data_IF_216377673553
#
_entry.id   IF_216377673553
#
_cell.length_a   1.000
_cell.length_b   1.000
_cell.length_c   1.000
_cell.angle_alpha   90.00
_cell.angle_beta   90.00
_cell.angle_gamma   90.00
#
_symmetry.space_group_name_H-M   'P 1'
#
loop_
_entity.id
_entity.type
_entity.pdbx_description
1 polymer ?
#
# COMPACT_ATOMS: atom_id res chain seq x y z
N UNK A 1 -1.45 26.06 -22.81
CA UNK A 1 0.05 26.48 -23.12
C UNK A 1 0.74 25.34 -22.69
N UNK A 2 1.31 24.71 -23.20
CA UNK A 2 2.35 23.63 -22.36
C UNK A 2 3.30 24.15 -21.32
N UNK A 3 3.34 23.97 -19.79
CA UNK A 3 4.77 24.64 -19.15
C UNK A 3 5.45 23.48 -19.16
N UNK A 4 7.04 23.67 -19.78
CA UNK A 4 7.54 22.40 -19.64
C UNK A 4 8.89 22.74 -18.28
N UNK A 5 8.94 21.63 -17.88
CA UNK A 5 10.33 21.77 -17.05
C UNK A 5 11.53 20.98 -17.57
N UNK A 6 12.76 21.54 -17.24
CA UNK A 6 13.90 21.13 -16.93
C UNK A 6 15.13 20.82 -16.69
N UNK A 7 15.82 20.02 -16.44
CA UNK A 7 16.55 19.68 -15.36
C UNK A 7 18.19 19.73 -16.49
N UNK A 8 19.27 20.77 -15.76
CA UNK A 8 20.14 20.46 -16.28
C UNK A 8 21.69 19.43 -15.24
N UNK A 9 22.22 18.63 -16.83
CA UNK A 9 22.47 17.53 -16.44
C UNK A 9 23.50 18.16 -15.55
N UNK A 10 24.36 19.15 -15.58
CA UNK A 10 25.65 19.69 -14.53
C UNK A 10 25.22 20.15 -13.39
N UNK A 11 24.29 20.91 -12.78
CA UNK A 11 23.52 21.41 -11.34
C UNK A 11 22.51 20.87 -10.61
N UNK A 12 21.65 19.82 -11.57
CA UNK A 12 20.30 19.23 -11.21
C UNK A 12 19.14 20.05 -10.76
N UNK A 13 19.81 21.04 -11.23
CA UNK A 13 18.27 21.83 -10.69
C UNK A 13 17.50 22.47 -11.68
N UNK A 14 16.23 22.54 -11.33
CA UNK A 14 15.19 22.54 -12.05
C UNK A 14 14.66 23.74 -12.63
N UNK A 15 14.31 24.27 -13.82
CA UNK A 15 14.00 25.76 -13.85
C UNK A 15 12.60 25.24 -14.46
N UNK A 16 11.60 25.51 -15.28
CA UNK A 16 10.41 25.94 -15.70
C UNK A 16 10.40 27.12 -16.59
N UNK A 17 10.15 26.44 -18.07
CA UNK A 17 10.13 27.59 -19.33
C UNK A 17 9.16 27.64 -19.87
N UNK A 18 8.63 28.60 -20.25
CA UNK A 18 7.17 29.11 -20.95
C UNK A 18 7.27 29.24 -22.67
N UNK A 19 6.86 28.42 -22.67
CA UNK A 19 7.55 28.64 -24.72
C UNK A 19 5.79 28.51 -25.57
N UNK A 20 5.78 29.65 -26.26
CA UNK A 20 4.63 29.81 -27.40
C UNK A 20 4.64 29.02 -28.42
N UNK A 21 5.68 28.57 -28.69
CA UNK A 21 5.55 27.11 -29.88
C UNK A 21 6.65 26.12 -29.87
N UNK A 22 6.51 25.19 -30.21
CA UNK A 22 6.95 23.68 -29.82
C UNK A 22 8.01 24.41 -30.16
N UNK A 23 8.78 24.46 -31.06
CA UNK A 23 9.95 24.60 -32.02
C UNK A 23 11.22 25.59 -31.06
N UNK A 24 10.46 26.12 -30.03
CA UNK A 24 11.60 27.24 -29.68
C UNK A 24 12.57 26.44 -28.50
N UNK A 25 12.46 25.30 -28.21
CA UNK A 25 12.72 24.35 -26.86
C UNK A 25 14.26 24.12 -27.25
N UNK A 26 14.75 24.48 -28.22
CA UNK A 26 16.48 23.81 -28.68
C UNK A 26 17.42 24.95 -28.19
N UNK A 27 17.28 26.13 -27.72
CA UNK A 27 18.30 27.02 -27.02
C UNK A 27 17.99 27.58 -25.33
N UNK A 28 17.69 26.24 -24.77
CA UNK A 28 17.56 26.72 -23.04
C UNK A 28 18.74 26.46 -22.50
N UNK A 29 19.58 27.87 -21.61
CA UNK A 29 20.13 27.65 -20.54
C UNK A 29 19.89 27.80 -18.98
N UNK A 30 20.40 26.96 -18.00
CA UNK A 30 20.29 26.83 -16.96
C UNK A 30 20.52 28.05 -16.41
N UNK A 31 19.24 28.31 -15.58
CA UNK A 31 19.22 29.69 -14.95
C UNK A 31 20.57 29.42 -13.81
N UNK A 32 21.02 29.09 -13.07
CA UNK A 32 21.52 28.53 -12.37
C UNK A 32 23.06 28.75 -12.49
N UNK A 33 23.45 27.49 -13.72
CA UNK A 33 24.91 27.33 -13.81
C UNK A 33 25.23 27.93 -15.11
N UNK A 34 24.57 28.25 -16.08
CA UNK A 34 24.57 28.66 -17.53
C UNK A 34 25.03 27.55 -18.57
N UNK A 35 24.87 26.44 -18.19
CA UNK A 35 25.28 25.28 -18.90
C UNK A 35 23.90 25.20 -20.25
N UNK A 36 24.07 24.42 -21.55
CA UNK A 36 23.55 24.12 -22.38
C UNK A 36 23.04 22.46 -22.39
N UNK A 37 23.34 22.15 -21.58
CA UNK A 37 22.80 20.72 -21.18
C UNK A 37 21.46 20.20 -20.57
N UNK A 38 20.40 20.86 -20.92
CA UNK A 38 18.97 21.12 -20.11
C UNK A 38 18.25 19.92 -20.48
N UNK A 39 17.61 18.77 -20.17
CA UNK A 39 16.96 17.86 -20.52
C UNK A 39 15.49 18.03 -19.27
N UNK A 40 14.38 18.00 -20.72
CA UNK A 40 12.99 17.89 -20.71
C UNK A 40 12.73 16.95 -19.56
N UNK A 41 12.06 17.41 -18.41
CA UNK A 41 11.93 16.21 -17.56
C UNK A 41 10.07 16.43 -17.50
N UNK A 42 9.44 15.06 -17.34
CA UNK A 42 8.33 15.51 -16.49
C UNK A 42 7.95 15.57 -15.35
N UNK A 43 7.10 16.60 -14.63
CA UNK A 43 6.53 17.14 -13.25
C UNK A 43 6.46 15.18 -12.67
N UNK A 44 6.39 15.41 -11.36
CA UNK A 44 5.91 14.14 -10.63
C UNK A 44 4.68 14.21 -10.39
N UNK A 45 3.45 13.78 -10.68
CA UNK A 45 2.04 13.74 -10.76
C UNK A 45 1.56 12.68 -9.56
N UNK A 46 0.50 13.68 -8.07
CA UNK A 46 0.52 12.21 -7.09
C UNK A 46 -1.29 12.08 -7.66
N UNK A 47 -1.19 10.75 -8.32
CA UNK A 47 -2.53 10.14 -7.90
C UNK A 47 -3.12 10.42 -6.59
N UNK A 48 -4.08 10.95 -6.58
CA UNK A 48 -5.25 10.80 -5.62
C UNK A 48 -5.45 9.65 -5.10
N UNK A 49 -5.40 9.19 -3.97
CA UNK A 49 -6.17 7.46 -3.48
C UNK A 49 -7.55 7.58 -3.51
N UNK A 50 -8.21 6.76 -4.01
CA UNK A 50 -9.70 6.54 -3.98
C UNK A 50 -10.16 5.85 -2.77
N UNK A 51 -11.37 5.97 -1.99
CA UNK A 51 -12.41 5.36 -0.87
C UNK A 51 -11.27 3.77 -0.69
N UNK A 52 -11.59 3.16 -2.59
CA UNK A 52 -11.42 1.62 -2.46
C UNK A 52 -9.95 1.26 -2.12
N UNK A 53 -8.82 2.69 -3.03
CA UNK A 53 -7.34 2.34 -2.10
C UNK A 53 -7.55 2.67 -1.18
N UNK A 54 -7.64 3.61 0.21
CA UNK A 54 -7.87 3.78 1.44
C UNK A 54 -8.23 2.04 1.88
N UNK A 55 -9.78 1.91 1.60
CA UNK A 55 -9.74 0.94 2.08
C UNK A 55 -9.03 -0.73 1.91
N UNK A 56 -8.02 -0.64 0.91
CA UNK A 56 -7.32 -1.84 0.50
C UNK A 56 -6.21 -1.57 1.74
N UNK A 57 -5.61 -0.62 1.92
CA UNK A 57 -4.80 -0.14 2.88
C UNK A 57 -4.97 -0.57 4.58
N UNK A 58 -6.77 -0.60 4.57
CA UNK A 58 -6.71 -0.60 6.27
C UNK A 58 -6.88 -2.17 5.95
N UNK A 59 -6.95 -3.03 5.55
CA UNK A 59 -7.34 -4.31 5.40
C UNK A 59 -6.26 -5.03 6.31
N UNK A 60 -4.97 -5.16 5.23
CA UNK A 60 -3.71 -5.73 5.56
C UNK A 60 -3.24 -4.81 7.60
N UNK A 61 -3.92 -3.95 7.72
CA UNK A 61 -3.53 -3.27 9.30
C UNK A 61 -4.27 -3.93 9.85
N UNK A 62 -5.87 -4.21 9.79
CA UNK A 62 -6.71 -4.36 10.80
C UNK A 62 -6.62 -6.14 10.70
N UNK A 63 -6.10 -6.99 9.92
CA UNK A 63 -5.81 -8.48 10.27
C UNK A 63 -5.13 -8.56 11.32
N UNK A 64 -3.47 -7.58 10.83
CA UNK A 64 -2.53 -7.80 11.74
C UNK A 64 -2.78 -7.38 13.12
N UNK A 65 -3.27 -6.48 13.59
CA UNK A 65 -4.26 -5.65 14.71
C UNK A 65 -4.98 -7.21 15.33
N UNK A 66 -5.94 -7.59 14.69
CA UNK A 66 -6.96 -8.85 15.09
C UNK A 66 -5.98 -9.93 15.75
N UNK A 67 -4.90 -10.52 14.84
CA UNK A 67 -4.15 -11.46 14.72
C UNK A 67 -3.26 -11.09 15.88
N UNK A 68 -2.80 -9.90 16.08
CA UNK A 68 -1.63 -10.04 17.64
C UNK A 68 -2.41 -9.63 18.58
N UNK A 69 -3.91 -9.33 18.79
CA UNK A 69 -4.80 -9.11 19.79
C UNK A 69 -4.93 -10.44 20.52
N UNK A 70 -5.62 -11.68 19.40
CA UNK A 70 -5.57 -12.97 19.54
C UNK A 70 -4.77 -14.06 20.01
N UNK A 71 -3.39 -13.68 19.57
CA UNK A 71 -2.40 -14.26 20.17
C UNK A 71 -1.76 -13.77 21.53
N UNK A 72 -2.41 -12.58 22.02
CA UNK A 72 -2.15 -12.44 23.53
C UNK A 72 -3.57 -12.67 24.73
N UNK A 73 -4.45 -13.05 23.63
CA UNK A 73 -5.93 -13.25 24.73
C UNK A 73 -5.37 -15.13 25.29
N UNK A 74 -6.36 -15.38 26.21
CA UNK A 74 -6.27 -16.56 26.86
C UNK A 74 -6.89 -17.74 25.89
N UNK A 75 -6.22 -18.28 25.94
CA UNK A 75 -6.83 -20.00 25.01
C UNK A 75 -7.90 -20.19 24.55
N UNK A 76 -9.04 -19.41 25.51
CA UNK A 76 -10.39 -19.51 25.76
C UNK A 76 -11.03 -18.49 24.88
N UNK A 77 -10.42 -17.83 24.26
CA UNK A 77 -11.23 -16.93 23.42
C UNK A 77 -11.22 -17.53 21.67
N UNK A 78 -10.20 -18.52 21.45
CA UNK A 78 -10.23 -19.23 20.42
C UNK A 78 -11.72 -19.94 20.18
N UNK A 79 -12.52 -19.50 18.88
CA UNK A 79 -13.21 -20.40 18.81
C UNK A 79 -13.41 -21.65 18.92
N UNK A 80 -11.83 -22.27 18.04
CA UNK A 80 -11.93 -23.78 17.90
C UNK A 80 -10.80 -24.18 19.66
N UNK A 81 -11.15 -23.69 20.69
CA UNK A 81 -10.39 -23.99 21.53
C UNK A 81 -10.97 -25.51 22.61
N UNK A 82 -12.41 -25.17 22.50
CA UNK A 82 -13.72 -26.66 22.72
C UNK A 82 -13.06 -27.54 21.69
N UNK A 83 -12.70 -27.27 20.67
CA UNK A 83 -13.30 -28.21 19.44
C UNK A 83 -11.83 -29.15 19.47
N UNK A 84 -10.98 -28.55 19.54
CA UNK A 84 -9.64 -29.34 19.92
C UNK A 84 -9.10 -30.20 20.92
N UNK A 85 -10.01 -29.61 22.21
CA UNK A 85 -10.36 -31.06 23.42
C UNK A 85 -11.43 -32.13 23.06
N UNK A 86 -12.04 -32.00 21.89
CA UNK A 86 -13.30 -33.46 21.97
C UNK A 86 -12.37 -34.27 21.06
N UNK A 87 -12.80 -34.88 21.01
CA UNK A 87 -12.45 -36.46 20.36
C UNK A 87 -12.74 -36.51 18.99
N UNK A 88 -12.33 -36.58 18.10
CA UNK A 88 -12.95 -36.48 16.86
C UNK A 88 -13.78 -37.52 16.65
N UNK A 89 -14.76 -37.24 15.60
CA UNK A 89 -16.17 -38.63 15.49
C UNK A 89 -15.83 -39.56 15.46
N UNK A 90 -14.48 -40.02 14.48
CA UNK A 90 -13.96 -41.33 14.29
C UNK A 90 -13.44 -42.29 15.32
N UNK A 91 -13.44 -41.06 16.35
CA UNK A 91 -12.74 -42.17 17.50
C UNK A 91 -13.71 -42.30 18.60
N UNK A 92 -14.70 -41.44 18.25
CA UNK A 92 -15.69 -41.60 19.46
C UNK A 92 -16.39 -43.06 19.78
N UNK A 93 -16.71 -43.40 20.83
CA UNK A 93 -17.22 -44.56 21.38
C UNK A 93 -18.90 -44.57 20.10
N UNK A 94 -19.16 -45.80 20.02
CA UNK A 94 -20.46 -46.25 19.08
C UNK A 94 -21.45 -45.83 19.88
N UNK A 95 -21.67 -45.73 21.03
CA UNK A 95 -22.91 -45.94 22.26
C UNK A 95 -22.10 -45.09 23.27
N UNK A 96 -22.44 -43.63 23.56
CA UNK A 96 -22.26 -42.92 24.87
C UNK A 96 -23.46 -43.22 26.01
N UNK A 97 -23.25 -43.46 27.17
CA UNK A 97 -24.34 -43.79 28.26
C UNK A 97 -25.36 -42.71 27.99
N UNK A 98 -26.64 -43.39 27.80
CA UNK A 98 -27.87 -41.80 27.45
C UNK A 98 -27.77 -40.89 28.84
N UNK A 99 -27.58 -39.58 28.70
CA UNK A 99 -27.35 -38.33 29.30
C UNK A 99 -28.86 -38.69 30.49
N UNK A 100 -29.53 -39.52 30.25
CA UNK A 100 -30.90 -39.42 31.15
C UNK A 100 -31.45 -40.65 31.18
N UNK A 101 -30.86 -41.32 32.64
CA UNK A 101 -31.61 -42.43 33.09
C UNK A 101 -32.27 -41.96 33.90
N UNK A 102 -33.77 -42.31 33.73
CA UNK A 102 -35.05 -42.85 34.52
C UNK A 102 -35.02 -43.36 35.78
#
# INVERSE_FOLDING_TARGET
>A
MPIYEYRCQSCHQVSSFFFKVASAATDVNCEYCGDYGMERIMSSFSRGRTEADQLRDLDPRYYKMVDDALGKAPSTTDPDHYLRKMAPFSAAEKAGDPYFSE
#
